data_IF_751767798405
#
_entry.id   IF_751767798405
#
_cell.length_a   1.000
_cell.length_b   1.000
_cell.length_c   1.000
_cell.angle_alpha   90.00
_cell.angle_beta   90.00
_cell.angle_gamma   90.00
#
_symmetry.space_group_name_H-M   'P 1'
#
loop_
_entity.id
_entity.type
_entity.pdbx_description
1 polymer ?
#
# COMPACT_ATOMS: atom_id res chain seq x y z
N UNK A 1 -22.26 -20.33 1.73
CA UNK A 1 -21.35 -19.22 2.02
C UNK A 1 -20.98 -18.93 3.29
N UNK A 2 -19.54 -18.59 3.67
CA UNK A 2 -18.70 -18.54 4.47
C UNK A 2 -19.38 -17.32 4.94
N UNK A 3 -19.31 -16.89 6.74
CA UNK A 3 -19.10 -16.20 7.25
C UNK A 3 -17.72 -15.89 8.01
N UNK A 4 -17.33 -15.14 8.06
CA UNK A 4 -15.60 -14.63 8.87
C UNK A 4 -16.34 -13.44 9.60
N UNK A 5 -15.41 -12.92 10.73
CA UNK A 5 -15.85 -11.63 11.08
C UNK A 5 -14.09 -11.34 12.05
N UNK A 6 -13.78 -10.24 11.59
CA UNK A 6 -12.92 -9.49 11.87
C UNK A 6 -13.07 -7.96 12.69
N UNK A 7 -11.77 -7.26 13.46
CA UNK A 7 -12.20 -5.91 13.85
C UNK A 7 -11.69 -5.11 12.72
N UNK A 8 -10.38 -5.59 11.97
CA UNK A 8 -10.11 -4.66 10.69
C UNK A 8 -10.25 -5.29 9.59
N UNK A 9 -10.25 -5.19 8.54
CA UNK A 9 -10.41 -5.88 7.10
C UNK A 9 -9.82 -4.64 6.38
N UNK A 10 -8.68 -5.23 5.75
CA UNK A 10 -7.37 -4.50 4.81
C UNK A 10 -7.78 -5.25 3.48
N UNK A 11 -8.29 -4.65 2.70
CA UNK A 11 -8.55 -4.72 0.90
C UNK A 11 -7.07 -4.63 0.31
N UNK A 12 -6.31 -5.60 -0.46
CA UNK A 12 -5.29 -5.34 -1.12
C UNK A 12 -3.89 -5.49 0.16
N UNK A 13 -3.09 -6.22 -0.86
CA UNK A 13 -1.69 -6.97 0.01
C UNK A 13 -0.43 -5.79 -0.59
N UNK A 14 -0.69 -4.20 -1.51
CA UNK A 14 0.64 -4.02 -1.92
C UNK A 14 1.13 -3.06 -0.43
N UNK A 15 2.32 -2.05 -0.79
CA UNK A 15 3.02 -1.49 0.05
C UNK A 15 1.88 -0.83 1.43
N UNK A 16 0.67 -0.23 0.89
CA UNK A 16 -0.31 0.74 1.73
C UNK A 16 -1.04 -0.62 2.59
N UNK A 17 -1.85 -1.41 1.59
CA UNK A 17 -2.14 -2.45 2.83
C UNK A 17 -1.25 -2.95 3.51
N UNK A 18 -0.10 -3.68 3.54
CA UNK A 18 0.66 -3.81 4.37
C UNK A 18 1.18 -3.43 4.92
N UNK A 19 1.42 -2.12 5.11
CA UNK A 19 2.12 -1.37 6.04
C UNK A 19 0.93 -1.20 7.48
N UNK A 20 -0.18 -0.66 6.88
CA UNK A 20 -1.60 -0.23 7.40
C UNK A 20 -1.76 -1.37 8.05
N UNK A 21 -1.48 -2.39 7.73
CA UNK A 21 -1.91 -3.99 8.72
C UNK A 21 -0.75 -4.09 10.05
N UNK A 22 0.22 -3.62 9.31
CA UNK A 22 1.72 -3.72 10.97
C UNK A 22 1.33 -2.93 11.67
N UNK A 23 0.82 -1.14 11.15
CA UNK A 23 0.89 -0.49 12.07
C UNK A 23 -0.56 -0.50 12.89
N UNK A 24 -1.66 -1.28 12.57
CA UNK A 24 -2.56 -1.38 13.56
C UNK A 24 -2.79 -2.83 14.01
N UNK A 25 -2.15 -3.08 13.76
CA UNK A 25 -1.48 -4.36 14.92
C UNK A 25 -0.46 -4.26 15.86
N UNK A 26 0.66 -3.49 15.38
CA UNK A 26 1.21 -2.32 16.33
C UNK A 26 0.45 -1.03 17.26
N UNK A 27 -0.29 -1.03 16.95
CA UNK A 27 -1.25 0.16 17.96
C UNK A 27 -2.60 -0.51 18.76
N UNK A 28 -2.97 -1.66 18.26
CA UNK A 28 -3.88 -2.26 18.62
C UNK A 28 -3.73 -4.05 18.99
N UNK A 29 -2.69 -4.39 19.34
CA UNK A 29 -2.51 -5.61 19.56
C UNK A 29 -3.67 -6.86 19.63
N UNK A 30 -4.20 -6.15 20.23
CA UNK A 30 -6.30 -6.96 20.71
C UNK A 30 -6.93 -6.93 19.43
N UNK A 31 -6.37 -6.03 18.71
CA UNK A 31 -7.51 -6.23 17.73
C UNK A 31 -7.37 -7.29 16.75
N UNK A 32 -8.23 -7.97 15.79
CA UNK A 32 -8.32 -9.01 15.06
C UNK A 32 -8.06 -8.21 13.86
N UNK A 33 -7.47 -8.68 13.12
CA UNK A 33 -6.57 -7.56 11.56
C UNK A 33 -6.95 -8.78 10.67
N UNK A 34 -7.42 -9.01 9.35
CA UNK A 34 -7.27 -9.22 8.09
C UNK A 34 -6.97 -8.90 6.78
N UNK A 35 -6.00 -9.25 5.85
CA UNK A 35 -5.44 -8.48 5.19
C UNK A 35 -6.27 -9.52 4.19
N UNK A 36 -7.08 -9.57 3.37
CA UNK A 36 -7.81 -9.99 1.38
C UNK A 36 -7.24 -9.45 0.78
N UNK A 37 -7.03 -10.31 -0.34
CA UNK A 37 -6.15 -9.63 -1.39
C UNK A 37 -6.84 -11.11 -2.89
N UNK A 38 -6.85 -10.53 -3.96
CA UNK A 38 -7.39 -11.42 -4.99
C UNK A 38 -6.34 -12.23 -5.48
N UNK A 39 -5.46 -12.15 -5.13
CA UNK A 39 -3.72 -13.31 -5.53
C UNK A 39 -3.17 -13.39 -4.63
N UNK A 40 -1.83 -13.93 -4.38
CA UNK A 40 -1.30 -14.14 -3.48
C UNK A 40 -0.41 -13.17 -2.65
N UNK A 41 -0.32 -12.96 -1.41
CA UNK A 41 -0.07 -12.15 -0.59
C UNK A 41 1.41 -11.63 -0.90
N UNK A 42 1.32 -9.83 -0.98
CA UNK A 42 2.85 -9.69 -1.68
C UNK A 42 3.37 -10.10 -2.99
N UNK A 43 2.75 -10.61 -3.51
CA UNK A 43 2.95 -11.67 -4.93
C UNK A 43 2.35 -10.90 -6.54
N UNK A 44 1.44 -9.84 -5.92
CA UNK A 44 0.83 -9.09 -6.95
C UNK A 44 0.92 -7.44 -6.48
N UNK A 45 0.02 -6.69 -7.24
CA UNK A 45 -0.17 -5.18 -7.24
C UNK A 45 1.37 -4.02 -7.62
N UNK A 46 1.03 -3.04 -7.61
CA UNK A 46 2.17 -2.23 -8.06
C UNK A 46 3.65 -2.22 -7.50
N UNK A 47 3.53 -2.37 -6.31
CA UNK A 47 4.59 -1.87 -5.10
C UNK A 47 5.47 -2.64 -5.57
N UNK A 48 5.56 -4.06 -5.85
CA UNK A 48 5.98 -5.21 -6.56
C UNK A 48 6.98 -4.99 -7.93
N UNK A 49 6.44 -3.85 -8.37
CA UNK A 49 7.02 -3.69 -9.60
C UNK A 49 7.53 -2.34 -9.83
N UNK A 50 7.84 -1.86 -8.53
CA UNK A 50 8.83 -0.57 -8.67
C UNK A 50 10.58 -0.99 -8.50
N UNK A 51 10.86 -0.52 -9.99
CA UNK A 51 12.32 -0.47 -10.09
C UNK A 51 12.87 0.50 -10.04
N UNK A 52 13.10 1.86 -9.91
CA UNK A 52 13.55 3.09 -9.86
C UNK A 52 14.22 3.38 -8.47
N UNK A 53 12.90 2.96 -7.69
CA UNK A 53 12.90 3.67 -6.32
C UNK A 53 12.11 4.68 -5.60
N UNK A 54 12.08 5.24 -4.13
CA UNK A 54 11.14 6.36 -4.01
C UNK A 54 11.76 7.28 -3.47
N UNK A 55 11.27 8.67 -3.44
CA UNK A 55 11.48 9.79 -3.73
C UNK A 55 11.79 10.16 -1.98
N UNK A 56 12.72 10.60 -0.85
CA UNK A 56 13.05 10.87 0.55
C UNK A 56 13.80 11.91 0.49
N UNK A 57 13.81 12.90 1.15
CA UNK A 57 14.89 13.95 1.17
C UNK A 57 15.50 13.53 2.66
N UNK A 58 16.86 12.77 2.33
CA UNK A 58 17.60 12.53 3.20
C UNK A 58 18.79 13.10 3.58
N UNK A 59 19.43 13.66 2.83
CA UNK A 59 20.41 14.55 1.82
C UNK A 59 20.78 16.16 3.18
N UNK A 60 22.09 16.29 3.55
CA UNK A 60 21.46 17.75 4.73
C UNK A 60 21.68 19.14 3.62
N UNK A 61 21.68 18.64 2.54
CA UNK A 61 21.58 20.19 1.60
C UNK A 61 20.31 20.19 0.40
N UNK A 62 19.64 19.19 1.20
CA UNK A 62 17.85 18.92 0.90
C UNK A 62 17.30 19.37 1.34
N UNK A 63 15.64 18.89 0.81
CA UNK A 63 14.58 19.60 2.39
C UNK A 63 13.50 19.19 2.07
N UNK A 64 12.55 19.14 3.15
CA UNK A 64 10.63 18.71 2.94
C UNK A 64 10.10 19.41 1.79
N UNK A 65 10.25 20.78 1.99
CA UNK A 65 10.33 22.06 1.31
C UNK A 65 10.28 22.05 -0.22
N UNK A 66 11.68 21.59 -0.47
CA UNK A 66 11.43 21.22 -1.87
C UNK A 66 11.38 20.04 -2.42
N UNK A 67 11.45 18.65 -1.68
CA UNK A 67 10.85 17.84 -2.34
C UNK A 67 8.81 17.77 -2.49
N UNK A 68 8.13 18.56 -1.40
CA UNK A 68 6.90 19.15 -1.53
C UNK A 68 6.54 19.97 -2.79
N UNK A 69 7.50 20.74 -2.98
CA UNK A 69 7.37 21.69 -4.52
C UNK A 69 7.36 20.57 -5.44
N UNK A 70 8.72 19.87 -5.67
CA UNK A 70 9.00 19.04 -6.57
C UNK A 70 7.70 18.00 -6.96
N UNK A 71 6.86 18.02 -5.93
CA UNK A 71 6.04 16.87 -5.65
C UNK A 71 4.73 17.45 -6.69
N UNK A 72 4.69 18.58 -6.24
CA UNK A 72 3.33 19.79 -6.41
C UNK A 72 3.55 20.11 -7.84
N UNK A 73 4.91 20.51 -8.06
CA UNK A 73 4.97 20.56 -9.98
C UNK A 73 5.14 19.38 -10.70
N UNK A 74 5.73 18.35 -9.95
CA UNK A 74 5.63 17.09 -10.95
C UNK A 74 3.90 16.49 -11.27
N UNK A 75 2.96 17.05 -10.14
CA UNK A 75 2.06 16.61 -10.46
C UNK A 75 0.91 17.90 -11.33
N UNK A 76 1.57 18.83 -11.84
CA UNK A 76 0.93 19.68 -12.57
C UNK A 76 0.03 20.34 -11.66
N UNK A 77 0.47 20.42 -10.57
CA UNK A 77 -0.53 21.61 -9.63
C UNK A 77 -1.78 20.88 -9.41
N UNK A 78 -2.34 19.49 -9.66
CA UNK A 78 -3.57 18.69 -9.60
C UNK A 78 -3.48 18.31 -8.16
N UNK A 79 -2.44 17.86 -7.58
CA UNK A 79 -1.83 16.98 -6.28
C UNK A 79 -2.92 18.15 -5.27
N UNK A 80 -3.70 16.72 -4.78
CA UNK A 80 -4.08 17.42 -2.73
C UNK A 80 -2.79 18.13 -2.72
N UNK A 81 -2.64 19.21 -1.67
CA UNK A 81 -1.56 19.79 -1.20
C UNK A 81 -1.27 19.15 0.53
N UNK A 82 -2.29 19.01 0.79
CA UNK A 82 -2.07 18.31 2.34
C UNK A 82 -1.59 16.88 2.40
N UNK A 83 -2.33 16.42 1.65
CA UNK A 83 -1.76 14.92 1.31
C UNK A 83 -0.36 14.77 0.65
N UNK A 84 0.30 15.56 0.04
CA UNK A 84 1.35 15.57 -0.44
C UNK A 84 2.29 16.28 0.58
N UNK A 85 1.81 17.22 1.81
CA UNK A 85 2.44 17.07 2.36
C UNK A 85 2.96 16.36 3.56
N UNK A 86 2.12 16.12 3.66
CA UNK A 86 1.68 14.46 4.59
C UNK A 86 2.98 13.35 4.04
N UNK A 87 3.03 13.45 3.31
CA UNK A 87 3.65 12.31 2.42
C UNK A 87 5.18 12.48 2.54
N UNK A 88 5.60 14.06 2.21
CA UNK A 88 6.84 14.39 2.28
C UNK A 88 7.17 14.13 3.33
N UNK A 89 7.01 15.28 4.09
CA UNK A 89 7.01 15.59 6.06
C UNK A 89 7.37 14.43 6.84
N UNK A 90 6.68 12.95 6.99
CA UNK A 90 6.68 11.70 7.42
C UNK A 90 7.57 10.70 6.26
N UNK A 91 8.13 10.91 4.99
CA UNK A 91 8.77 10.13 4.40
C UNK A 91 10.03 9.79 5.14
N UNK A 92 10.88 10.41 5.58
CA UNK A 92 12.40 10.68 6.05
C UNK A 92 11.97 9.41 7.52
N UNK A 93 10.95 9.66 8.37
CA UNK A 93 10.17 8.57 9.32
C UNK A 93 10.34 7.63 8.80
N UNK A 94 9.18 7.10 7.80
CA UNK A 94 8.90 6.14 7.46
C UNK A 94 9.98 5.33 6.60
N UNK A 95 10.82 5.83 5.89
CA UNK A 95 12.37 4.96 5.42
C UNK A 95 12.92 4.86 6.22
N UNK A 96 13.41 5.29 7.40
CA UNK A 96 14.39 4.61 8.56
C UNK A 96 13.31 3.38 9.57
N UNK A 97 11.71 3.53 9.28
CA UNK A 97 11.04 2.41 10.10
C UNK A 97 11.36 1.16 8.83
N UNK A 98 11.24 1.31 7.83
CA UNK A 98 10.72 0.39 6.66
C UNK A 98 12.35 -0.11 6.68
N UNK A 99 13.67 0.52 7.17
CA UNK A 99 14.89 -0.20 6.95
C UNK A 99 14.65 -0.48 8.22
N UNK A 100 15.31 -0.20 9.33
CA UNK A 100 15.37 -0.60 10.68
C UNK A 100 14.77 -1.74 11.39
N UNK A 101 13.24 -1.29 11.08
CA UNK A 101 12.29 -2.35 12.48
C UNK A 101 11.64 -3.23 11.09
N UNK A 102 11.63 -3.23 9.67
CA UNK A 102 11.03 -3.96 9.04
C UNK A 102 11.87 -4.75 8.13
N UNK A 103 13.43 -4.21 8.45
CA UNK A 103 14.64 -5.44 7.70
C UNK A 103 14.51 -4.94 6.07
N UNK A 104 14.33 -3.98 5.55
CA UNK A 104 14.61 -3.74 4.24
C UNK A 104 15.77 -3.17 4.18
N UNK A 105 16.98 -3.41 2.74
CA UNK A 105 18.30 -3.01 2.34
C UNK A 105 17.89 -2.89 1.26
N UNK A 106 18.84 -1.01 1.90
CA UNK A 106 19.15 -0.22 0.44
C UNK A 106 20.10 -0.03 0.25
N UNK A 107 20.72 0.21 -0.50
CA UNK A 107 21.89 0.28 -1.66
C UNK A 107 22.71 1.91 -0.45
N UNK A 108 23.88 1.64 -0.55
CA UNK A 108 24.67 2.59 0.22
C UNK A 108 25.29 2.85 -0.28
N UNK A 109 25.89 4.23 0.69
CA UNK A 109 27.48 5.01 -0.39
C UNK A 109 28.69 4.37 0.60
N UNK A 110 29.87 4.61 0.26
CA UNK A 110 31.19 3.77 0.98
C UNK A 110 31.36 4.51 2.68
N UNK A 111 30.14 5.51 2.99
CA UNK A 111 30.04 6.02 4.20
C UNK A 111 28.96 5.51 5.07
N UNK A 112 28.31 4.57 4.60
CA UNK A 112 27.25 3.27 5.62
C UNK A 112 26.31 4.64 4.79
N UNK A 113 26.00 5.73 4.14
CA UNK A 113 24.67 6.34 4.45
C UNK A 113 23.82 5.35 3.25
N UNK A 114 23.12 5.77 3.24
CA UNK A 114 21.81 5.50 1.72
C UNK A 114 22.17 6.19 0.78
N UNK A 115 22.18 5.01 -0.18
CA UNK A 115 22.66 5.98 -1.30
C UNK A 115 21.29 6.14 -1.91
N UNK A 116 21.28 7.77 -2.62
CA UNK A 116 20.35 8.45 -3.14
C UNK A 116 20.60 8.46 -4.63
N UNK A 117 20.01 8.67 -5.86
CA UNK A 117 20.23 8.37 -7.57
C UNK A 117 18.90 9.40 -7.50
N UNK A 118 18.92 9.87 -8.86
CA UNK A 118 18.96 11.25 -9.57
C UNK A 118 17.40 10.26 -10.48
N UNK A 119 16.32 11.24 -10.21
CA UNK A 119 15.24 10.37 -10.99
C UNK A 119 14.54 11.60 -11.75
N UNK A 120 13.95 11.63 -13.15
CA UNK A 120 13.28 12.12 -13.96
C UNK A 120 12.05 13.26 -12.75
N UNK A 121 11.95 14.43 -13.09
CA UNK A 121 11.04 15.45 -12.41
C UNK A 121 11.34 15.87 -11.09
N UNK A 122 12.63 15.64 -10.85
CA UNK A 122 13.24 15.93 -9.61
C UNK A 122 14.54 17.07 -9.37
N UNK A 123 14.23 18.29 -8.74
CA UNK A 123 15.30 19.11 -8.09
C UNK A 123 16.75 18.97 -7.86
N UNK A 124 16.67 17.33 -6.53
CA UNK A 124 17.58 17.02 -5.77
C UNK A 124 17.38 15.17 -6.51
N UNK A 125 18.82 14.35 -6.28
CA UNK A 125 19.09 13.66 -6.10
C UNK A 125 18.45 13.22 -4.55
N UNK A 126 17.37 12.19 -5.05
CA UNK A 126 16.42 11.49 -3.74
C UNK A 126 15.95 10.22 -3.62
N UNK A 127 16.01 9.61 -4.71
CA UNK A 127 15.40 8.02 -4.81
C UNK A 127 16.63 7.41 -3.85
N UNK A 128 15.85 7.13 -2.88
CA UNK A 128 16.27 5.64 -2.27
C UNK A 128 15.97 4.17 -3.32
N UNK A 129 17.02 3.30 -3.21
CA UNK A 129 16.65 2.20 -3.61
C UNK A 129 17.07 0.80 -3.49
N UNK A 130 17.08 -0.03 -3.95
CA UNK A 130 17.85 -1.80 -4.19
C UNK A 130 18.26 -1.74 -5.41
N UNK A 131 19.05 -1.07 -6.31
CA UNK A 131 19.23 -1.38 -7.64
C UNK A 131 18.28 -1.71 -8.43
N UNK A 132 17.57 -2.44 -8.95
CA UNK A 132 16.25 -2.47 -9.75
C UNK A 132 15.19 -3.29 -9.20
N UNK A 133 15.51 -3.55 -7.95
CA UNK A 133 14.26 -4.51 -7.22
C UNK A 133 13.91 -3.51 -6.06
N UNK A 134 13.89 -2.69 -5.95
CA UNK A 134 13.12 -1.79 -5.22
C UNK A 134 11.86 -2.23 -4.47
N UNK A 135 11.12 -1.63 -4.73
CA UNK A 135 9.59 -2.82 -4.82
C UNK A 135 9.87 -4.26 -4.39
N UNK A 136 10.32 -5.26 -4.88
CA UNK A 136 10.30 -6.56 -4.36
C UNK A 136 10.98 -6.93 -3.27
N UNK A 137 12.11 -5.72 -2.41
CA UNK A 137 12.85 -6.24 -1.34
C UNK A 137 11.75 -5.45 -0.37
N UNK A 138 10.79 -4.25 -0.60
CA UNK A 138 9.87 -3.24 0.07
C UNK A 138 9.21 -4.55 1.02
N UNK A 139 8.55 -5.23 -0.57
CA UNK A 139 7.33 -6.17 -0.59
C UNK A 139 7.48 -7.16 0.06
N UNK A 140 8.25 -7.78 -0.04
CA UNK A 140 8.89 -9.15 0.90
C UNK A 140 8.63 -8.96 2.15
N UNK A 141 9.83 -7.76 2.76
CA UNK A 141 9.51 -7.66 4.08
C UNK A 141 9.01 -7.21 4.74
N UNK A 142 7.88 -6.50 4.05
CA UNK A 142 6.30 -6.30 4.44
C UNK A 142 5.90 -7.41 4.88
N UNK A 143 5.54 -8.28 4.02
CA UNK A 143 4.67 -9.54 3.80
C UNK A 143 5.84 -10.53 4.92
N UNK A 144 7.10 -10.31 4.96
CA UNK A 144 7.55 -11.48 5.99
C UNK A 144 6.89 -10.72 7.37
N UNK A 145 7.16 -9.89 7.33
CA UNK A 145 6.37 -9.03 8.93
C UNK A 145 5.05 -9.50 8.86
N UNK A 146 4.28 -9.45 8.26
CA UNK A 146 3.02 -9.76 8.25
C UNK A 146 2.91 -11.26 8.57
N UNK A 147 3.43 -11.92 7.81
CA UNK A 147 3.30 -13.31 8.39
C UNK A 147 4.48 -14.26 9.82
N UNK A 148 5.24 -13.51 10.56
CA UNK A 148 5.09 -13.31 11.68
C UNK A 148 4.54 -12.47 12.58
N UNK A 149 3.89 -11.62 12.43
CA UNK A 149 2.43 -11.36 13.35
C UNK A 149 1.22 -12.08 13.02
N UNK A 150 0.35 -12.37 14.26
CA UNK A 150 -0.40 -12.44 14.29
C UNK A 150 -1.93 -11.70 13.65
N UNK A 151 -2.05 -11.79 12.05
CA UNK A 151 -2.35 -11.44 11.24
C UNK A 151 -3.19 -12.05 9.76
N UNK A 152 -4.46 -11.92 10.15
CA UNK A 152 -5.21 -13.28 9.44
C UNK A 152 -5.30 -12.56 7.76
N UNK A 153 -5.14 -13.52 7.07
CA UNK A 153 -4.95 -13.42 5.12
C UNK A 153 -5.69 -14.46 4.53
N UNK A 154 -6.64 -13.46 3.85
CA UNK A 154 -7.11 -14.42 2.98
C UNK A 154 -6.75 -13.72 1.40
N UNK A 155 -6.16 -15.35 0.92
CA UNK A 155 -5.06 -14.84 0.25
C UNK A 155 -6.26 -15.76 -1.33
N UNK A 156 -6.20 -15.06 -2.43
CA UNK A 156 -7.14 -15.58 -3.60
C UNK A 156 -8.60 -14.98 -3.26
N UNK A 157 -8.99 -14.31 -2.69
CA UNK A 157 -10.25 -13.90 -2.00
C UNK A 157 -10.34 -12.36 -2.80
N UNK A 158 -11.29 -12.40 -3.89
CA UNK A 158 -11.61 -11.79 -4.86
C UNK A 158 -12.61 -10.17 -3.73
N UNK A 159 -12.35 -9.23 -3.15
CA UNK A 159 -13.55 -8.58 -2.76
C UNK A 159 -14.65 -8.13 -4.13
N UNK A 160 -15.95 -8.18 -3.77
CA UNK A 160 -16.82 -7.88 -5.17
C UNK A 160 -17.91 -7.13 -4.54
N UNK A 161 -18.11 -6.59 -3.76
CA UNK A 161 -19.03 -5.68 -2.68
C UNK A 161 -18.93 -5.27 -1.48
N UNK A 162 -18.76 -4.08 -1.05
CA UNK A 162 -18.95 -3.51 0.21
C UNK A 162 -20.58 -3.27 0.58
N UNK A 163 -20.42 -4.08 1.94
CA UNK A 163 -21.98 -4.88 2.40
C UNK A 163 -22.41 -3.58 3.40
N UNK A 164 -24.23 -2.63 2.86
CA UNK A 164 -24.39 -1.69 4.22
C UNK A 164 -25.08 -2.62 5.27
N UNK A 165 -24.98 -1.45 6.44
CA UNK A 165 -25.97 -2.10 7.72
C UNK A 165 -27.50 -1.82 6.73
N UNK A 166 -27.77 -2.35 7.90
CA UNK A 166 -29.39 -2.24 7.49
C UNK A 166 -29.93 -1.01 7.35
N UNK A 167 -29.34 0.04 8.46
CA UNK A 167 -29.83 1.25 7.96
C UNK A 167 -29.24 2.18 7.03
N UNK A 168 -28.08 1.33 6.23
CA UNK A 168 -27.41 2.13 5.23
C UNK A 168 -26.92 3.67 5.84
N UNK A 169 -25.90 3.28 7.01
CA UNK A 169 -25.70 4.36 7.43
C UNK A 169 -23.81 4.18 7.08
N UNK A 170 -23.43 2.87 7.68
CA UNK A 170 -22.01 2.14 7.61
C UNK A 170 -22.03 1.16 6.59
N UNK A 171 -20.40 0.76 6.91
CA UNK A 171 -20.02 -0.53 5.79
C UNK A 171 -20.16 -1.70 7.01
N UNK A 172 -20.90 -2.96 6.89
CA UNK A 172 -20.91 -3.88 8.01
C UNK A 172 -19.59 -4.78 7.35
N UNK A 173 -19.50 -4.90 6.32
CA UNK A 173 -18.45 -6.01 5.84
C UNK A 173 -18.32 -5.76 4.34
N UNK A 174 -17.58 -6.84 3.92
CA UNK A 174 -17.30 -7.23 2.36
C UNK A 174 -17.77 -8.75 2.21
N UNK A 175 -18.43 -8.47 1.08
CA UNK A 175 -18.40 -10.13 0.18
C UNK A 175 -17.19 -10.22 -0.56
N UNK A 176 -17.06 -10.98 -0.96
CA UNK A 176 -16.03 -11.75 -0.96
C UNK A 176 -16.44 -13.18 -2.23
N UNK A 177 -15.08 -13.41 -3.35
CA UNK A 177 -15.37 -14.92 -3.98
C UNK A 177 -13.89 -15.78 -3.87
N UNK A 178 -14.32 -16.65 -3.29
CA UNK A 178 -12.80 -17.46 -3.34
C UNK A 178 -12.62 -18.10 -4.94
N UNK A 179 -11.62 -17.42 -5.29
CA UNK A 179 -11.00 -17.33 -6.53
C UNK A 179 -10.74 -18.77 -7.12
N UNK A 180 -10.56 -19.64 -5.92
CA UNK A 180 -10.45 -21.43 -6.21
C UNK A 180 -11.44 -22.22 -5.89
N UNK A 181 -12.50 -21.95 -5.42
CA UNK A 181 -13.67 -22.97 -5.41
C UNK A 181 -15.02 -22.21 -5.88
N UNK A 182 -14.75 -20.61 -6.19
CA UNK A 182 -16.00 -19.74 -6.53
C UNK A 182 -17.07 -19.89 -5.60
N UNK A 183 -16.68 -20.31 -4.13
CA UNK A 183 -18.07 -20.20 -2.84
C UNK A 183 -18.01 -18.76 -2.37
N UNK A 184 -18.95 -18.14 -2.11
CA UNK A 184 -19.03 -17.27 -1.62
C UNK A 184 -18.33 -16.21 -0.23
N UNK A 185 -17.95 -15.92 0.44
CA UNK A 185 -17.38 -15.68 1.70
C UNK A 185 -17.76 -14.02 1.97
N UNK A 186 -18.29 -13.76 3.00
CA UNK A 186 -19.13 -12.62 3.62
C UNK A 186 -17.95 -12.19 5.03
N UNK A 187 -17.56 -11.34 4.68
CA UNK A 187 -16.40 -10.99 6.06
C UNK A 187 -17.17 -9.84 6.91
N UNK A 188 -17.72 -10.10 8.11
CA UNK A 188 -18.23 -9.20 8.74
C UNK A 188 -16.63 -8.11 9.35
N UNK A 189 -16.79 -6.74 9.25
CA UNK A 189 -15.62 -5.89 9.56
C UNK A 189 -16.31 -4.84 10.60
N UNK A 190 -15.72 -4.35 11.36
CA UNK A 190 -16.25 -2.85 12.17
C UNK A 190 -15.38 -1.64 11.54
N UNK A 191 -14.44 -2.22 10.86
CA UNK A 191 -13.65 -0.92 9.70
C UNK A 191 -13.23 -1.80 8.50
N UNK A 192 -13.39 -0.89 7.83
CA UNK A 192 -12.87 -2.00 6.23
C UNK A 192 -11.91 -0.48 5.82
N UNK A 193 -10.52 -0.79 5.20
CA UNK A 193 -9.60 -0.36 4.74
C UNK A 193 -9.11 -0.59 3.21
N UNK A 194 -9.76 0.15 2.31
CA UNK A 194 -9.49 0.40 1.16
C UNK A 194 -7.45 0.38 0.42
N UNK A 195 -7.17 -0.47 0.27
CA UNK A 195 -5.89 -0.66 -0.21
C UNK A 195 -5.51 -1.37 -1.78
N UNK A 196 -6.87 -1.21 -2.44
CA UNK A 196 -6.81 -2.22 -3.89
C UNK A 196 -6.31 -1.46 -4.86
N UNK A 197 -5.20 -0.17 -4.81
CA UNK A 197 -4.49 0.27 -5.79
C UNK A 197 -5.33 1.32 -6.29
N UNK A 198 -4.97 1.60 -7.31
CA UNK A 198 -4.96 2.21 -8.85
C UNK A 198 -6.41 1.51 -9.79
N UNK A 199 -6.15 2.42 -11.30
CA UNK A 199 -6.88 1.49 -11.89
C UNK A 199 -6.70 1.75 -13.59
N UNK A 200 -5.34 2.34 -13.69
CA UNK A 200 -4.47 1.99 -14.97
C UNK A 200 -5.44 1.38 -15.92
N UNK A 201 -5.65 -0.01 -15.77
CA UNK A 201 -5.87 -0.83 -17.03
C UNK A 201 -7.43 -0.46 -17.72
N UNK A 202 -8.49 0.34 -16.92
CA UNK A 202 -9.38 0.98 -17.41
C UNK A 202 -8.93 1.70 -18.47
N UNK A 203 -7.49 2.34 -19.41
CA UNK A 203 -7.35 2.55 -20.29
C UNK A 203 -6.45 1.79 -21.47
N UNK A 204 -6.76 2.18 -23.00
CA UNK A 204 -5.80 0.99 -23.73
C UNK A 204 -4.39 0.84 -23.20
N UNK A 205 -3.71 2.14 -23.35
CA UNK A 205 -1.75 1.94 -22.73
C UNK A 205 -2.13 2.38 -21.43
N UNK A 206 -1.27 1.53 -20.71
CA UNK A 206 -0.89 1.80 -19.33
C UNK A 206 0.65 1.43 -19.09
N UNK A 207 1.47 1.81 -18.26
CA UNK A 207 2.51 0.73 -17.96
C UNK A 207 2.45 0.10 -16.46
N UNK A 208 1.67 0.32 -15.61
CA UNK A 208 1.65 -0.49 -14.09
C UNK A 208 1.12 -1.57 -14.47
N UNK A 209 1.19 -2.46 -13.69
CA UNK A 209 0.54 -3.77 -13.66
C UNK A 209 -0.88 -4.29 -13.50
N UNK A 210 -1.24 -5.23 -14.82
CA UNK A 210 -2.80 -5.47 -15.25
C UNK A 210 -4.04 -5.68 -13.53
N UNK A 211 -3.14 -5.81 -12.11
CA UNK A 211 -3.58 -5.67 -10.82
C UNK A 211 -4.61 -4.88 -10.80
N UNK A 212 -3.76 -3.47 -11.05
CA UNK A 212 -4.92 -2.32 -10.83
C UNK A 212 -6.27 -2.27 -11.63
N UNK A 213 -7.15 -2.66 -11.55
CA UNK A 213 -8.63 -2.63 -12.10
C UNK A 213 -9.66 -1.84 -11.81
N UNK A 214 -9.39 -0.77 -10.75
CA UNK A 214 -9.84 -0.04 -9.73
C UNK A 214 -11.29 -1.05 -8.90
N UNK A 215 -10.89 -1.76 -8.66
CA UNK A 215 -12.08 -2.75 -8.30
C UNK A 215 -12.45 -2.39 -6.61
N UNK A 216 -11.46 -1.13 -5.90
CA UNK A 216 -12.06 -1.03 -4.70
C UNK A 216 -12.85 0.57 -4.91
N UNK A 217 -12.05 1.08 -5.88
CA UNK A 217 -13.02 2.54 -6.42
C UNK A 217 -14.44 2.23 -6.90
N UNK A 218 -14.31 1.05 -7.76
CA UNK A 218 -15.67 0.70 -8.15
C UNK A 218 -16.75 0.17 -7.07
N UNK A 219 -16.13 -0.72 -6.01
CA UNK A 219 -16.98 -0.97 -5.11
C UNK A 219 -17.39 0.36 -4.08
N UNK A 220 -16.73 1.32 -3.54
CA UNK A 220 -16.76 2.36 -3.21
C UNK A 220 -18.10 3.26 -3.92
N UNK A 221 -18.11 3.78 -4.86
CA UNK A 221 -18.90 4.24 -5.77
C UNK A 221 -20.41 3.57 -5.81
N UNK A 222 -20.28 2.77 -6.15
CA UNK A 222 -21.43 1.79 -5.45
C UNK A 222 -21.75 1.84 -4.30
N UNK A 223 -20.94 1.57 -2.90
CA UNK A 223 -21.32 1.69 -2.11
C UNK A 223 -22.29 3.20 -1.43
N UNK A 224 -22.39 4.37 -2.67
CA UNK A 224 -22.18 5.40 -2.18
C UNK A 224 -21.34 6.42 -1.62
#
# INVERSE_FOLDING_TARGET
>A
MRRLQTDILILGSGGAGLFAALHAKQAAPELSITVAVKGLLGKCGCTRMVQGGYNVALAADDSIERHFMDTIEGGAWLSDQDLAWTLVSSAVERVREVENELGCLFDRNADGTIHQKAFAGQTFDRTVHKGDLTGIEIINRLAEQVWARDIERLEEHRAIALIKTPNNDAIAGVLHIDMRTGEYAFVQARAVLLATGGGPTMYKYHTPSGDKSCDGLAMALRAG
#
